data_IF_375903597313
#
_entry.id   IF_375903597313
#
_cell.length_a   1.000
_cell.length_b   1.000
_cell.length_c   1.000
_cell.angle_alpha   90.00
_cell.angle_beta   90.00
_cell.angle_gamma   90.00
#
_symmetry.space_group_name_H-M   'P 1'
#
loop_
_entity.id
_entity.type
_entity.pdbx_description
1 polymer ?
#
# COMPACT_ATOMS: atom_id res chain seq x y z
N UNK A 1 -4.88 -18.58 -2.88
CA UNK A 1 -4.59 -17.84 -4.21
C UNK A 1 -3.37 -16.69 -3.58
N UNK A 2 -1.94 -17.09 -3.96
CA UNK A 2 -1.12 -15.55 -3.49
C UNK A 2 -1.60 -14.13 -4.29
N UNK A 3 -2.70 -13.68 -3.97
CA UNK A 3 -3.48 -12.42 -4.54
C UNK A 3 -2.42 -11.19 -4.10
N UNK A 4 -1.55 -11.46 -3.54
CA UNK A 4 -0.23 -10.83 -2.72
C UNK A 4 0.46 -10.17 -4.00
N UNK A 5 1.13 -11.78 -4.53
CA UNK A 5 2.01 -11.45 -5.67
C UNK A 5 1.62 -11.58 -6.84
N UNK A 6 0.46 -11.80 -7.21
CA UNK A 6 -0.27 -11.55 -8.42
C UNK A 6 -0.48 -9.77 -8.48
N UNK A 7 -0.58 -8.98 -7.41
CA UNK A 7 -1.05 -7.64 -7.45
C UNK A 7 0.71 -6.89 -7.91
N UNK A 8 1.70 -7.46 -7.08
CA UNK A 8 2.73 -7.02 -7.03
C UNK A 8 3.29 -6.92 -8.30
N UNK A 9 3.23 -8.45 -9.41
CA UNK A 9 3.45 -8.51 -10.38
C UNK A 9 2.59 -7.66 -11.42
N UNK A 10 1.59 -7.93 -11.07
CA UNK A 10 1.16 -6.73 -12.41
C UNK A 10 1.21 -5.18 -12.48
N UNK A 11 1.73 -4.50 -11.11
CA UNK A 11 2.34 -3.41 -10.68
C UNK A 11 3.71 -3.56 -11.23
N UNK A 12 4.52 -4.52 -11.01
CA UNK A 12 5.86 -4.12 -11.63
C UNK A 12 5.92 -3.91 -12.73
N UNK A 13 5.28 -4.96 -13.68
CA UNK A 13 5.05 -5.41 -15.33
C UNK A 13 4.54 -4.06 -15.73
N UNK A 14 3.89 -3.23 -14.68
CA UNK A 14 2.76 -2.37 -15.88
C UNK A 14 4.40 -0.76 -15.60
N UNK A 15 4.56 -1.17 -14.72
CA UNK A 15 5.88 0.08 -14.68
C UNK A 15 6.84 -0.32 -15.18
N UNK A 16 7.49 -1.13 -15.62
CA UNK A 16 8.44 -1.66 -16.32
C UNK A 16 7.96 -1.06 -17.96
N UNK A 17 6.64 -0.97 -18.36
CA UNK A 17 6.37 -0.44 -19.86
C UNK A 17 5.30 -1.89 -20.35
N UNK A 18 5.23 -3.14 -19.67
CA UNK A 18 4.43 -4.27 -20.15
C UNK A 18 2.93 -4.29 -20.24
N UNK A 19 2.70 -3.15 -20.19
CA UNK A 19 0.83 -3.03 -19.94
C UNK A 19 0.19 -3.88 -20.55
N UNK A 20 0.84 -3.73 -22.33
CA UNK A 20 0.28 -4.15 -23.08
C UNK A 20 0.52 -5.73 -23.87
N UNK A 21 1.02 -6.78 -22.89
CA UNK A 21 1.86 -7.39 -22.61
C UNK A 21 0.14 -8.82 -22.30
N UNK A 22 -0.35 -9.72 -23.01
CA UNK A 22 -1.54 -10.28 -22.57
C UNK A 22 -1.33 -11.30 -21.64
N UNK A 23 0.00 -11.56 -20.63
CA UNK A 23 -0.12 -12.25 -19.47
C UNK A 23 -0.09 -11.25 -18.72
N UNK A 24 0.36 -9.88 -18.89
CA UNK A 24 -0.32 -8.76 -17.83
C UNK A 24 -1.82 -8.53 -17.99
N UNK A 25 -1.98 -8.65 -18.97
CA UNK A 25 -4.25 -8.50 -18.97
C UNK A 25 -4.63 -9.37 -18.37
N UNK A 26 -4.06 -10.64 -18.19
CA UNK A 26 -4.25 -11.59 -17.26
C UNK A 26 -4.76 -11.57 -15.87
N UNK A 27 -3.13 -10.65 -15.04
CA UNK A 27 -3.18 -10.67 -13.99
C UNK A 27 -4.34 -9.61 -13.66
N UNK A 28 -4.58 -8.40 -14.44
CA UNK A 28 -5.81 -7.81 -13.99
C UNK A 28 -6.80 -8.74 -14.06
N UNK A 29 -7.09 -8.76 -14.74
CA UNK A 29 -8.30 -10.23 -15.07
C UNK A 29 -8.50 -10.34 -13.68
N UNK A 30 -7.73 -11.10 -12.96
CA UNK A 30 -7.85 -11.77 -12.11
C UNK A 30 -8.17 -11.34 -11.00
N UNK A 31 -7.07 -10.16 -10.51
CA UNK A 31 -7.36 -8.91 -9.71
C UNK A 31 -8.43 -8.18 -9.38
N UNK A 32 -9.63 -8.77 -10.67
CA UNK A 32 -10.60 -8.04 -10.72
C UNK A 32 -11.85 -9.27 -10.37
N UNK A 33 -11.47 -10.35 -10.73
CA UNK A 33 -12.13 -11.77 -10.34
C UNK A 33 -12.44 -11.69 -8.77
N UNK A 34 -11.05 -12.32 -7.78
CA UNK A 34 -10.91 -12.06 -7.14
C UNK A 34 -11.13 -11.24 -5.61
N UNK A 35 -11.68 -9.85 -6.29
CA UNK A 35 -12.21 -9.00 -5.18
C UNK A 35 -13.29 -9.71 -4.05
N UNK A 36 -13.12 -9.11 -3.14
CA UNK A 36 -13.83 -9.20 -2.26
C UNK A 36 -15.33 -8.40 -2.02
N UNK A 37 -16.60 -9.28 -1.44
CA UNK A 37 -17.61 -8.49 -1.49
C UNK A 37 -17.10 -7.07 -0.55
N UNK A 38 -16.63 -7.38 0.35
CA UNK A 38 -17.05 -5.79 1.12
C UNK A 38 -15.29 -5.11 0.25
N UNK A 39 -14.77 -5.47 -0.98
CA UNK A 39 -14.52 -4.32 -1.79
C UNK A 39 -12.63 -4.57 -1.46
N UNK A 40 -12.01 -5.13 -0.84
CA UNK A 40 -11.01 -5.83 -0.36
C UNK A 40 -10.26 -6.61 -0.87
N UNK A 41 -8.94 -7.17 -0.63
CA UNK A 41 -8.82 -8.37 -1.21
C UNK A 41 -8.04 -9.34 -0.03
N UNK A 42 -7.35 -10.57 -0.43
CA UNK A 42 -6.88 -11.38 0.92
C UNK A 42 -5.76 -12.29 -0.08
N UNK A 43 -4.89 -12.16 0.21
CA UNK A 43 -4.09 -13.78 0.36
C UNK A 43 -4.21 -14.80 0.53
N UNK A 44 -5.05 -15.31 1.43
CA UNK A 44 -5.95 -16.49 1.81
C UNK A 44 -7.48 -16.68 1.29
N UNK A 45 -7.49 -17.86 0.64
CA UNK A 45 -8.85 -18.34 -0.01
C UNK A 45 -9.99 -18.10 0.83
N UNK A 46 -11.22 -17.50 0.32
CA UNK A 46 -12.37 -17.37 1.28
C UNK A 46 -12.37 -16.65 2.55
N UNK A 47 -10.97 -15.60 2.43
CA UNK A 47 -11.30 -14.72 3.54
C UNK A 47 -11.70 -13.04 3.23
N UNK A 48 -11.95 -12.70 4.05
CA UNK A 48 -12.43 -11.32 3.82
C UNK A 48 -11.27 -10.19 3.53
N UNK A 49 -11.55 -9.04 2.53
CA UNK A 49 -10.59 -8.16 2.35
C UNK A 49 -9.56 -7.82 3.71
N UNK A 50 -8.24 -7.70 3.50
CA UNK A 50 -7.29 -7.12 4.84
C UNK A 50 -6.92 -6.12 4.06
N UNK A 51 -6.79 -4.66 4.86
CA UNK A 51 -5.60 -3.83 5.10
C UNK A 51 -3.73 -4.39 4.29
N UNK A 52 -3.46 -5.67 4.90
CA UNK A 52 -2.15 -6.15 4.66
C UNK A 52 -2.12 -6.47 3.11
N UNK A 53 -3.54 -6.85 2.62
CA UNK A 53 -3.28 -7.17 1.31
C UNK A 53 -3.47 -6.15 -0.18
N UNK A 54 -2.83 -5.26 -0.03
CA UNK A 54 -3.06 -3.55 -0.39
C UNK A 54 -2.34 -4.04 -2.32
N UNK A 55 -1.66 -4.89 -2.42
CA UNK A 55 -0.63 -4.93 -3.88
C UNK A 55 -1.73 -5.28 -5.13
N UNK A 56 -2.95 -5.80 -4.97
CA UNK A 56 -3.99 -5.34 -6.12
C UNK A 56 -4.59 -3.87 -6.15
N UNK A 57 -5.16 -3.64 -5.36
CA UNK A 57 -4.85 -1.97 -5.35
C UNK A 57 -3.83 -1.12 -5.93
N UNK A 58 -2.51 -1.47 -5.40
CA UNK A 58 -1.89 -0.79 -6.00
C UNK A 58 -1.10 -1.03 -7.28
N UNK A 59 -1.57 -2.36 -7.67
CA UNK A 59 -1.55 -2.39 -9.50
C UNK A 59 -2.38 -1.85 -10.15
N UNK A 60 -3.79 -1.45 -9.65
CA UNK A 60 -4.89 -0.72 -10.41
C UNK A 60 -4.32 0.69 -10.23
N UNK A 61 -3.89 1.36 -9.65
CA UNK A 61 -3.24 2.72 -8.60
C UNK A 61 -2.28 3.08 -10.12
N UNK A 62 -1.15 2.16 -10.51
CA UNK A 62 -0.14 2.39 -11.49
C UNK A 62 -0.76 2.29 -13.03
N UNK A 63 -2.16 1.87 -13.17
CA UNK A 63 -2.57 2.34 -13.91
C UNK A 63 -3.16 3.83 -14.87
N UNK A 64 -2.80 4.70 -15.01
CA UNK A 64 -3.62 5.49 -15.89
C UNK A 64 -5.21 5.62 -15.84
N UNK A 65 -5.49 6.71 -15.17
CA UNK A 65 -7.02 6.70 -15.66
C UNK A 65 -7.83 6.98 -16.70
N UNK A 66 -6.94 7.63 -17.65
CA UNK A 66 -7.80 7.50 -19.34
C UNK A 66 -7.53 5.45 -19.68
N UNK A 67 -6.75 4.93 -19.09
CA UNK A 67 -6.60 3.37 -19.53
C UNK A 67 -6.87 2.50 -19.07
N UNK A 68 -7.66 2.46 -17.73
CA UNK A 68 -8.68 1.90 -17.15
C UNK A 68 -10.04 1.42 -17.78
N UNK A 69 -9.92 0.51 -17.54
CA UNK A 69 -11.53 0.08 -18.05
C UNK A 69 -12.55 0.43 -16.93
N UNK A 70 -13.86 0.18 -17.18
CA UNK A 70 -15.14 0.31 -16.36
C UNK A 70 -14.58 -0.20 -15.59
N UNK A 71 -14.65 -1.66 -15.28
CA UNK A 71 -14.32 -2.72 -14.31
C UNK A 71 -13.49 -2.37 -13.47
N UNK A 72 -12.27 -1.83 -13.86
CA UNK A 72 -10.84 -1.32 -13.17
C UNK A 72 -11.53 -0.12 -11.93
N UNK A 73 -12.08 0.79 -13.07
CA UNK A 73 -12.74 1.66 -12.30
C UNK A 73 -13.21 1.71 -11.08
N UNK A 74 -14.59 0.57 -11.33
CA UNK A 74 -15.55 0.59 -10.11
C UNK A 74 -14.76 -0.96 -9.06
N UNK A 75 -13.39 -1.07 -9.28
CA UNK A 75 -12.84 -2.09 -8.51
C UNK A 75 -12.08 -1.16 -7.32
N UNK A 76 -11.11 0.51 -8.08
CA UNK A 76 -10.38 1.05 -7.71
C UNK A 76 -11.61 1.74 -6.40
N UNK A 77 -13.02 2.22 -6.88
CA UNK A 77 -14.19 2.91 -6.03
C UNK A 77 -14.43 1.57 -4.93
N UNK A 78 -14.27 0.74 -4.72
CA UNK A 78 -14.80 -0.12 -3.88
C UNK A 78 -13.33 -0.68 -3.12
N UNK A 79 -12.08 -0.63 -3.62
CA UNK A 79 -11.08 -0.75 -2.78
C UNK A 79 -10.48 0.46 -2.00
N UNK A 80 -10.76 1.34 -3.11
CA UNK A 80 -10.60 2.99 -2.15
C UNK A 80 -11.88 3.15 -1.21
N UNK A 81 -13.05 2.63 -0.83
CA UNK A 81 -13.76 2.92 0.43
C UNK A 81 -13.35 2.08 1.22
N UNK A 82 -12.83 0.37 1.09
CA UNK A 82 -13.06 -0.94 1.91
C UNK A 82 -11.47 0.03 2.56
N UNK A 83 -10.37 0.47 2.25
CA UNK A 83 -9.74 1.11 3.17
C UNK A 83 -10.13 2.51 3.89
N UNK A 84 -11.12 3.14 3.22
CA UNK A 84 -11.64 4.88 3.55
C UNK A 84 -12.17 4.21 4.51
N UNK A 85 -13.28 3.44 5.01
CA UNK A 85 -14.33 2.66 6.26
C UNK A 85 -13.35 2.52 7.25
N UNK A 86 -11.99 1.67 6.96
CA UNK A 86 -11.09 1.48 8.02
C UNK A 86 -9.89 2.61 8.46
N UNK A 87 -10.21 3.76 7.65
CA UNK A 87 -9.35 5.17 7.95
C UNK A 87 -7.56 4.49 7.85
N UNK A 88 -7.37 3.36 6.99
CA UNK A 88 -5.60 2.61 7.35
C UNK A 88 -5.13 1.95 7.95
N UNK A 89 -6.19 1.78 8.86
CA UNK A 89 -5.55 1.09 10.37
C UNK A 89 -6.52 0.54 11.14
N UNK A 90 -7.69 0.67 10.96
CA UNK A 90 -8.70 -0.16 11.57
C UNK A 90 -9.20 -1.19 11.33
N UNK A 91 -8.28 -2.57 11.72
CA UNK A 91 -8.62 -4.26 11.68
C UNK A 91 -8.25 -4.70 12.30
N UNK A 92 -9.17 -5.24 13.86
CA UNK A 92 -9.02 -5.46 15.08
C UNK A 92 -8.47 -4.57 15.70
N UNK A 93 -7.21 -5.02 16.71
CA UNK A 93 -6.96 -4.59 17.55
C UNK A 93 -5.56 -3.62 17.28
N UNK A 94 -5.16 -2.69 17.90
CA UNK A 94 -3.85 -1.84 17.59
C UNK A 94 -2.45 -2.73 17.08
N UNK A 95 -2.17 -2.45 15.40
CA UNK A 95 -0.78 -3.21 15.17
C UNK A 95 0.42 -1.84 15.10
N UNK A 96 0.98 -2.00 16.34
CA UNK A 96 2.01 -1.09 15.72
C UNK A 96 2.87 -0.70 14.71
N UNK A 97 3.33 -1.97 14.36
CA UNK A 97 4.20 -2.09 13.03
C UNK A 97 3.68 -0.87 11.36
N UNK A 98 2.18 -0.66 11.96
CA UNK A 98 1.25 0.33 10.62
C UNK A 98 1.59 1.31 10.93
N UNK A 99 2.03 1.68 11.75
CA UNK A 99 2.64 3.63 12.14
C UNK A 99 3.78 3.81 11.93
N UNK A 100 4.37 2.78 11.46
CA UNK A 100 5.83 2.58 11.03
C UNK A 100 6.48 3.44 9.97
N UNK A 101 7.55 3.88 9.42
CA UNK A 101 7.71 4.09 8.24
C UNK A 101 9.27 3.05 7.45
N UNK A 102 8.87 2.13 6.67
CA UNK A 102 9.25 1.17 5.99
C UNK A 102 9.88 1.53 4.48
N UNK A 103 10.90 1.13 4.26
CA UNK A 103 12.06 0.90 2.79
C UNK A 103 12.80 -0.37 2.68
N UNK A 104 12.82 -0.71 1.79
CA UNK A 104 12.00 -0.98 0.98
C UNK A 104 10.57 -1.61 0.49
N UNK A 105 9.67 -1.34 0.32
CA UNK A 105 8.26 -1.79 0.54
C UNK A 105 8.17 -2.93 -1.03
N UNK A 106 7.37 -4.16 -0.04
CA UNK A 106 7.49 -5.07 -1.17
C UNK A 106 6.26 -6.02 -0.73
N UNK A 107 6.20 -6.33 0.79
CA UNK A 107 4.89 -7.06 0.99
C UNK A 107 4.28 -6.65 2.73
N UNK A 108 4.76 -6.28 3.29
CA UNK A 108 4.02 -5.26 4.34
C UNK A 108 3.55 -4.02 4.05
N UNK A 109 2.47 -3.83 4.80
CA UNK A 109 1.07 -2.48 5.02
C UNK A 109 1.86 -1.67 5.98
N UNK A 110 2.14 -0.30 5.70
CA UNK A 110 2.06 0.43 7.01
C UNK A 110 1.21 1.45 6.14
N UNK A 111 1.09 3.15 7.03
CA UNK A 111 0.03 3.66 6.59
C UNK A 111 0.82 4.72 5.61
N UNK A 112 2.08 4.62 5.12
CA UNK A 112 2.69 5.54 4.32
C UNK A 112 2.32 4.46 2.66
N UNK A 113 2.37 3.42 2.87
CA UNK A 113 1.93 2.43 1.25
C UNK A 113 -0.18 2.94 1.17
N UNK A 114 -1.10 2.99 2.42
CA UNK A 114 -1.87 3.36 2.22
C UNK A 114 -2.31 4.55 1.75
N UNK A 115 -1.64 6.04 2.64
CA UNK A 115 -1.62 7.04 1.68
C UNK A 115 -1.63 7.26 0.25
N UNK A 116 -0.25 6.73 -0.32
CA UNK A 116 0.46 6.77 -1.59
C UNK A 116 -0.74 6.03 -2.55
N UNK A 117 -1.34 5.05 -2.42
CA UNK A 117 -2.03 4.39 -3.31
C UNK A 117 -3.40 5.34 -3.16
N UNK A 118 -3.90 5.22 -2.13
CA UNK A 118 -5.30 6.68 -2.16
C UNK A 118 -4.87 7.77 -2.84
N UNK A 119 -3.70 8.46 -2.41
CA UNK A 119 -3.67 9.73 -3.22
C UNK A 119 -3.40 9.36 -4.35
N UNK A 120 -2.72 8.69 -4.94
CA UNK A 120 -2.37 8.59 -6.32
C UNK A 120 -3.73 7.58 -7.21
N UNK A 121 -4.60 7.12 -6.65
CA UNK A 121 -5.94 6.97 -7.48
C UNK A 121 -6.95 8.13 -7.17
N UNK A 122 -7.04 9.63 -6.82
CA UNK A 122 -7.50 10.62 -6.95
C UNK A 122 -8.09 10.72 -5.37
N UNK A 123 -8.26 9.85 -4.16
CA UNK A 123 -8.91 9.93 -3.43
C UNK A 123 -7.84 11.16 -2.00
N UNK A 124 -7.33 11.74 -1.96
CA UNK A 124 -6.01 12.57 -1.65
C UNK A 124 -7.24 13.58 -0.62
N UNK A 125 -7.87 13.74 -1.04
CA UNK A 125 -9.10 15.03 -0.54
C UNK A 125 -9.97 14.72 0.58
N UNK A 126 -10.15 13.05 1.14
CA UNK A 126 -11.17 12.28 1.33
C UNK A 126 -10.97 12.67 2.93
N UNK A 127 -11.74 13.15 3.63
CA UNK A 127 -11.81 13.88 5.43
C UNK A 127 -11.47 12.31 6.19
N UNK A 128 -11.22 11.54 5.71
CA UNK A 128 -11.32 9.69 6.57
C UNK A 128 -9.54 9.41 6.05
N UNK A 129 -8.86 10.48 4.99
CA UNK A 129 -7.35 10.58 5.64
C UNK A 129 -7.03 11.07 6.34
N UNK A 130 -7.39 12.30 7.33
CA UNK A 130 -7.10 13.07 8.08
C UNK A 130 -6.30 12.45 9.51
N UNK A 131 -7.02 11.41 10.00
CA UNK A 131 -5.65 11.02 10.88
C UNK A 131 -4.08 10.34 10.42
N UNK A 132 -4.22 10.00 9.60
CA UNK A 132 -3.06 9.02 8.66
C UNK A 132 -2.36 10.16 7.89
N UNK A 133 -2.59 11.30 7.72
CA UNK A 133 -2.16 12.44 7.28
C UNK A 133 -1.63 13.21 8.51
N UNK A 134 -2.46 13.61 9.41
CA UNK A 134 -1.98 13.61 10.72
C UNK A 134 -0.63 13.12 11.58
N UNK A 135 -0.80 12.13 11.48
CA UNK A 135 0.13 10.95 11.25
C UNK A 135 1.75 11.34 10.48
N UNK A 136 1.53 11.20 9.30
CA UNK A 136 2.89 11.44 8.55
C UNK A 136 3.53 12.89 8.51
N UNK A 137 2.62 13.74 9.24
CA UNK A 137 2.88 15.38 9.13
C UNK A 137 3.63 15.24 10.39
N UNK A 138 3.39 14.82 11.60
CA UNK A 138 3.68 14.85 12.57
C UNK A 138 4.84 14.28 12.63
N UNK A 139 5.39 13.09 11.93
CA UNK A 139 6.82 12.55 11.84
C UNK A 139 7.90 13.22 10.77
N UNK A 140 7.31 13.94 10.26
CA UNK A 140 8.53 15.28 9.88
C UNK A 140 9.43 15.20 10.56
N UNK A 141 10.51 15.58 9.95
CA UNK A 141 11.41 15.87 10.65
C UNK A 141 11.70 17.31 10.35
N UNK A 142 12.58 17.91 11.25
CA UNK A 142 12.57 19.92 10.92
C UNK A 142 13.20 20.07 10.11
N UNK A 143 14.35 19.03 9.26
CA UNK A 143 14.61 19.37 8.10
C UNK A 143 14.07 18.80 6.75
N UNK A 144 12.63 18.99 7.52
CA UNK A 144 11.69 17.97 6.25
C UNK A 144 11.99 16.99 5.59
N UNK A 145 12.40 16.05 6.33
CA UNK A 145 12.89 14.79 5.78
C UNK A 145 11.93 13.39 6.70
N UNK A 146 11.91 12.25 6.20
CA UNK A 146 11.53 11.45 7.10
C UNK A 146 12.29 9.81 7.06
N UNK A 147 12.23 9.45 8.41
CA UNK A 147 13.15 8.33 8.82
C UNK A 147 12.60 6.95 8.18
N UNK A 148 13.31 6.04 7.76
CA UNK A 148 13.53 4.53 8.17
C UNK A 148 13.03 3.76 9.81
N UNK A 149 12.06 3.95 9.80
CA UNK A 149 11.72 3.69 11.88
C UNK A 149 12.41 2.43 11.77
N UNK A 150 12.03 1.53 11.03
CA UNK A 150 12.40 0.15 11.16
C UNK A 150 12.55 -1.09 9.43
N UNK A 151 13.17 -1.84 9.89
CA UNK A 151 12.92 -2.79 8.26
C UNK A 151 12.35 -3.95 8.48
N UNK A 152 11.90 -4.16 7.06
CA UNK A 152 11.06 -5.60 7.26
C UNK A 152 12.23 -6.72 7.19
N UNK A 153 11.53 -7.78 7.94
CA UNK A 153 10.09 -8.31 8.78
C UNK A 153 10.15 -6.87 9.77
N UNK A 154 8.93 -6.72 10.11
CA UNK A 154 8.34 -5.88 10.98
C UNK A 154 7.12 -6.55 11.77
N UNK A 155 7.22 -7.14 12.96
CA UNK A 155 6.25 -7.95 12.98
C UNK A 155 6.25 -7.42 14.73
N UNK A 156 4.73 -7.64 15.17
CA UNK A 156 4.51 -7.58 16.41
C UNK A 156 4.14 -9.15 17.15
N UNK A 157 4.74 -9.57 18.13
CA UNK A 157 3.84 -10.70 18.71
C UNK A 157 2.63 -10.77 19.69
N UNK A 158 1.91 -11.92 19.30
CA UNK A 158 1.93 -13.10 18.66
C UNK A 158 1.86 -12.93 17.25
N UNK A 159 2.82 -13.37 16.33
CA UNK A 159 3.01 -13.37 14.86
C UNK A 159 3.58 -15.05 14.82
N UNK A 160 2.77 -14.94 13.60
CA UNK A 160 3.51 -16.93 12.90
C UNK A 160 4.59 -16.76 12.43
N UNK A 161 4.84 -15.31 11.60
CA UNK A 161 5.96 -14.81 11.46
C UNK A 161 7.26 -14.50 11.91
N UNK A 162 7.37 -14.54 13.31
CA UNK A 162 8.07 -14.27 14.55
C UNK A 162 8.99 -14.93 14.65
N UNK A 163 8.94 -16.50 14.58
CA UNK A 163 10.07 -17.16 14.74
C UNK A 163 10.69 -17.54 13.37
N UNK A 164 10.12 -17.68 12.79
CA UNK A 164 11.06 -17.81 11.30
C UNK A 164 12.01 -16.68 11.10
N UNK A 165 11.71 -15.59 10.92
CA UNK A 165 12.66 -14.24 10.72
C UNK A 165 13.93 -14.13 11.76
N UNK A 166 14.00 -14.73 13.01
CA UNK A 166 15.12 -14.03 13.83
C UNK A 166 16.61 -14.30 13.09
N UNK A 167 16.23 -15.52 12.42
CA UNK A 167 17.82 -15.76 11.40
C UNK A 167 18.17 -15.22 9.94
N UNK A 168 17.28 -13.99 9.88
CA UNK A 168 18.03 -13.89 8.54
C UNK A 168 18.07 -11.95 8.34
N UNK A 169 19.18 -11.78 8.04
CA UNK A 169 19.59 -10.64 7.66
C UNK A 169 18.31 -9.52 6.62
N UNK A 170 17.70 -8.36 7.22
CA UNK A 170 17.15 -7.64 6.28
C UNK A 170 17.40 -7.53 5.29
N UNK A 171 17.24 -7.15 4.36
CA UNK A 171 17.33 -6.25 3.13
C UNK A 171 17.19 -4.70 3.29
N UNK A 172 18.18 -4.07 3.04
CA UNK A 172 17.97 -2.60 3.57
C UNK A 172 18.70 -2.36 1.73
N UNK A 173 17.93 -0.70 1.43
CA UNK A 173 18.67 0.13 0.12
C UNK A 173 19.24 1.47 1.13
N UNK A 174 18.75 1.96 2.32
CA UNK A 174 19.17 2.90 2.97
C UNK A 174 19.46 2.22 4.40
N UNK A 175 20.18 2.57 5.25
CA UNK A 175 19.78 2.34 6.79
C UNK A 175 18.74 2.89 7.41
N UNK A 176 18.10 1.78 8.62
CA UNK A 176 17.39 2.36 9.15
C UNK A 176 17.71 3.31 10.36
N UNK A 177 16.54 4.79 10.60
CA UNK A 177 17.30 5.12 12.30
C UNK A 177 17.57 6.06 11.25
N UNK A 178 18.11 6.52 9.81
CA UNK A 178 18.33 7.52 9.05
C UNK A 178 16.98 8.00 8.38
N UNK A 179 17.12 9.55 7.89
CA UNK A 179 16.99 10.30 7.00
C UNK A 179 16.64 9.39 5.71
N UNK A 180 15.65 9.31 4.74
CA UNK A 180 15.13 8.44 3.76
C UNK A 180 14.66 9.02 2.51
N UNK A 181 15.26 9.32 1.71
CA UNK A 181 15.18 9.88 0.22
C UNK A 181 13.97 9.17 -0.20
N UNK A 182 13.94 7.96 0.02
CA UNK A 182 12.53 7.24 -1.15
C UNK A 182 11.22 7.68 -0.55
N UNK A 183 11.57 7.33 1.35
CA UNK A 183 10.32 7.61 2.26
C UNK A 183 9.81 9.15 1.88
N UNK A 184 10.89 10.06 2.05
CA UNK A 184 11.09 11.46 2.20
C UNK A 184 10.34 11.77 0.66
N UNK A 185 10.82 11.59 -0.36
CA UNK A 185 10.19 11.38 -1.53
C UNK A 185 8.69 11.14 -1.94
N UNK A 186 8.11 9.94 -1.83
CA UNK A 186 6.55 9.43 -1.13
C UNK A 186 6.09 10.20 -0.24
N UNK A 187 6.53 10.38 0.74
CA UNK A 187 5.61 11.86 1.69
C UNK A 187 5.09 13.29 0.53
N UNK A 188 6.52 13.89 0.05
CA UNK A 188 5.98 14.82 -0.60
C UNK A 188 5.32 14.75 -1.80
N UNK A 189 4.96 13.51 -2.53
CA UNK A 189 4.63 13.13 -3.52
C UNK A 189 2.92 13.00 -2.73
N UNK A 190 2.64 12.55 -1.67
CA UNK A 190 1.24 12.46 -1.07
C UNK A 190 1.10 13.40 -0.80
N UNK A 191 1.56 14.98 0.39
CA UNK A 191 1.35 16.02 0.71
C UNK A 191 0.92 16.54 -0.72
N UNK A 192 1.80 16.37 -1.70
CA UNK A 192 1.34 17.84 -2.94
C UNK A 192 -0.14 16.84 -3.78
N UNK A 193 -0.22 15.65 -3.64
CA UNK A 193 -1.45 15.22 -4.36
C UNK A 193 -2.78 15.57 -3.59
N UNK A 194 -2.71 15.28 -2.29
CA UNK A 194 -3.63 16.09 -1.19
C UNK A 194 -3.52 17.53 -1.10
N UNK A 195 -2.87 18.41 -1.05
CA UNK A 195 -3.11 19.81 -1.68
C UNK A 195 -3.60 19.83 -2.79
N UNK A 196 -3.33 19.32 -4.18
CA UNK A 196 -3.87 19.60 -5.42
C UNK A 196 -5.40 19.33 -5.23
N UNK A 197 -6.05 18.51 -4.21
CA UNK A 197 -7.59 17.50 -4.28
C UNK A 197 -8.08 18.98 -3.26
N UNK A 198 -7.83 19.79 -2.62
CA UNK A 198 -8.20 20.43 -1.63
C UNK A 198 -9.03 21.57 -1.92
#
# INVERSE_FOLDING_TARGET
>A
EEMCAVGNTARMLSQFGYREDPRVGRLYRWILEDQREDGGWNCGPGLPGSLDAWEPLSALAVVAKPKRSAAMDRAVERGAEFYLSRRLFREGSHYGPWFRCHYPRHYFYDLLVGLDILSQLGFGGDRRLRPALKWLTDKRRSDGTWVIDRLHPDVSPPSAFHAPLRRKEPFFLEPPRKPSKMITLTALRILKRVEDAT
#
